data_IF_869057311937
#
_entry.id   IF_869057311937
#
_cell.length_a   1.000
_cell.length_b   1.000
_cell.length_c   1.000
_cell.angle_alpha   90.00
_cell.angle_beta   90.00
_cell.angle_gamma   90.00
#
_symmetry.space_group_name_H-M   'P 1'
#
loop_
_entity.id
_entity.type
_entity.pdbx_description
1 polymer ?
2 polymer ?
3 polymer ?
4 non-polymer ?
5 water ?
#
# COMPACT_ATOMS: atom_id res chain seq x y z
N UNK A 1 -2.40 4.81 -19.83
CA UNK A 1 -1.77 6.13 -19.76
C UNK A 1 -0.38 6.10 -19.16
N UNK A 2 -0.13 6.97 -18.15
CA UNK A 2 1.19 7.05 -17.49
C UNK A 2 1.50 5.82 -16.61
N UNK A 3 2.80 5.49 -16.47
CA UNK A 3 3.22 4.35 -15.66
C UNK A 3 4.29 4.77 -14.67
N UNK A 4 4.41 4.03 -13.57
CA UNK A 4 5.38 4.34 -12.54
C UNK A 4 6.13 3.11 -12.07
N UNK A 5 7.37 3.32 -11.63
CA UNK A 5 8.10 2.26 -10.94
C UNK A 5 8.48 2.88 -9.58
N UNK A 6 8.16 2.22 -8.47
CA UNK A 6 8.49 2.73 -7.14
C UNK A 6 9.13 1.66 -6.31
N UNK A 7 10.10 2.05 -5.48
CA UNK A 7 10.71 1.18 -4.47
C UNK A 7 10.47 1.79 -3.09
N UNK A 8 10.11 0.95 -2.13
CA UNK A 8 9.81 1.34 -0.75
C UNK A 8 10.69 0.52 0.14
N UNK A 9 11.38 1.19 1.07
CA UNK A 9 12.28 0.54 2.02
C UNK A 9 11.90 0.92 3.43
N UNK A 10 11.81 -0.06 4.30
CA UNK A 10 11.56 0.23 5.74
C UNK A 10 12.63 -0.50 6.57
N UNK A 11 13.35 0.22 7.47
CA UNK A 11 14.37 -0.33 8.36
C UNK A 11 13.95 0.00 9.80
N UNK A 12 13.82 -1.04 10.63
CA UNK A 12 13.35 -0.87 12.01
C UNK A 12 14.43 -1.40 12.95
N UNK A 13 14.95 -0.55 13.86
CA UNK A 13 15.97 -1.05 14.77
C UNK A 13 15.39 -1.99 15.80
N UNK A 14 16.20 -3.00 16.16
CA UNK A 14 15.91 -4.09 17.07
C UNK A 14 16.90 -3.95 18.24
N UNK A 15 16.63 -3.07 19.25
CA UNK A 15 17.60 -2.82 20.34
C UNK A 15 18.08 -4.09 21.05
N UNK A 16 17.20 -5.06 21.19
CA UNK A 16 17.70 -6.30 21.79
C UNK A 16 18.37 -7.20 20.77
N UNK A 17 19.70 -7.12 20.61
CA UNK A 17 20.48 -8.07 19.78
C UNK A 17 20.20 -8.06 18.26
N UNK A 18 21.26 -7.99 17.47
CA UNK A 18 21.09 -8.14 16.02
C UNK A 18 20.83 -6.92 15.17
N UNK A 19 20.92 -7.13 13.85
CA UNK A 19 20.67 -6.12 12.84
C UNK A 19 19.18 -5.67 12.78
N UNK A 20 18.88 -4.54 12.16
CA UNK A 20 17.49 -4.10 12.05
C UNK A 20 16.68 -4.99 11.09
N UNK A 21 15.36 -4.92 11.23
CA UNK A 21 14.44 -5.58 10.33
C UNK A 21 14.38 -4.65 9.10
N UNK A 22 14.69 -5.17 7.92
CA UNK A 22 14.69 -4.44 6.66
C UNK A 22 13.78 -5.13 5.65
N UNK A 23 12.86 -4.34 5.05
CA UNK A 23 11.90 -4.83 4.05
C UNK A 23 11.89 -3.89 2.85
N UNK A 24 12.09 -4.47 1.67
CA UNK A 24 12.09 -3.68 0.45
C UNK A 24 11.04 -4.27 -0.45
N UNK A 25 10.28 -3.39 -1.09
CA UNK A 25 9.24 -3.81 -2.04
C UNK A 25 9.34 -2.98 -3.29
N UNK A 26 9.17 -3.60 -4.45
CA UNK A 26 9.15 -2.88 -5.71
C UNK A 26 7.77 -2.96 -6.35
N UNK A 27 7.29 -1.85 -6.90
CA UNK A 27 5.98 -1.81 -7.59
C UNK A 27 6.15 -1.23 -8.98
N UNK A 28 5.35 -1.77 -9.96
CA UNK A 28 5.16 -1.16 -11.28
C UNK A 28 3.65 -0.83 -11.27
N UNK A 29 3.30 0.49 -11.23
CA UNK A 29 1.93 1.00 -11.07
C UNK A 29 1.38 0.35 -9.75
N UNK A 30 0.23 -0.30 -9.78
CA UNK A 30 -0.33 -0.89 -8.58
C UNK A 30 0.02 -2.38 -8.42
N UNK A 31 1.08 -2.87 -9.09
CA UNK A 31 1.47 -4.26 -9.01
C UNK A 31 2.82 -4.41 -8.33
N UNK A 32 2.85 -5.15 -7.23
CA UNK A 32 4.15 -5.49 -6.60
C UNK A 32 4.87 -6.55 -7.47
N UNK A 33 6.18 -6.39 -7.72
CA UNK A 33 6.86 -7.34 -8.56
C UNK A 33 8.10 -7.97 -7.87
N UNK A 34 8.65 -7.32 -6.82
CA UNK A 34 9.80 -7.87 -6.09
C UNK A 34 9.67 -7.54 -4.61
N UNK A 35 10.42 -8.28 -3.80
CA UNK A 35 10.48 -8.10 -2.35
C UNK A 35 11.79 -8.64 -1.82
N UNK A 36 12.27 -8.03 -0.73
CA UNK A 36 13.39 -8.49 0.05
C UNK A 36 12.92 -8.36 1.49
N UNK A 37 13.00 -9.43 2.24
CA UNK A 37 12.67 -9.34 3.66
C UNK A 37 13.82 -9.94 4.45
N UNK A 38 14.47 -9.15 5.35
CA UNK A 38 15.60 -9.64 6.14
C UNK A 38 15.25 -10.80 7.06
N UNK A 39 13.97 -10.98 7.41
CA UNK A 39 13.56 -12.10 8.30
C UNK A 39 13.31 -13.40 7.50
N UNK A 40 13.26 -13.33 6.15
CA UNK A 40 13.01 -14.53 5.34
C UNK A 40 14.28 -15.34 5.19
N UNK A 41 14.15 -16.68 5.07
CA UNK A 41 15.28 -17.59 4.98
C UNK A 41 16.17 -17.43 3.75
N UNK A 42 15.60 -17.09 2.58
CA UNK A 42 16.40 -17.03 1.36
C UNK A 42 17.55 -16.00 1.38
N UNK A 43 17.30 -14.77 1.95
CA UNK A 43 18.25 -13.65 1.98
C UNK A 43 18.50 -13.18 0.55
N UNK A 44 17.48 -13.30 -0.31
CA UNK A 44 17.56 -12.87 -1.71
C UNK A 44 16.40 -11.98 -2.07
N UNK A 45 16.58 -11.14 -3.08
CA UNK A 45 15.48 -10.39 -3.68
C UNK A 45 14.64 -11.51 -4.36
N UNK A 46 13.30 -11.47 -4.20
CA UNK A 46 12.44 -12.50 -4.75
C UNK A 46 11.40 -11.93 -5.68
N UNK A 47 11.02 -12.72 -6.72
CA UNK A 47 9.97 -12.27 -7.64
C UNK A 47 8.59 -12.30 -6.97
N UNK A 48 7.76 -11.33 -7.27
CA UNK A 48 6.38 -11.29 -6.74
C UNK A 48 5.34 -11.14 -7.89
N UNK A 49 5.79 -11.19 -9.14
CA UNK A 49 4.94 -11.13 -10.34
C UNK A 49 5.48 -12.17 -11.35
N UNK A 50 4.64 -12.87 -12.16
CA UNK A 50 5.21 -13.88 -13.08
C UNK A 50 6.13 -13.32 -14.16
N UNK A 51 5.86 -12.10 -14.62
CA UNK A 51 6.62 -11.46 -15.69
C UNK A 51 8.05 -11.04 -15.33
N UNK A 52 8.42 -11.06 -14.04
CA UNK A 52 9.79 -10.72 -13.63
C UNK A 52 10.61 -12.01 -13.48
N UNK A 53 9.94 -13.18 -13.33
CA UNK A 53 10.60 -14.48 -13.11
C UNK A 53 11.56 -14.87 -14.22
N UNK A 54 11.30 -14.38 -15.44
CA UNK A 54 12.10 -14.57 -16.65
C UNK A 54 13.48 -13.87 -16.60
N UNK A 55 13.75 -13.03 -15.55
CA UNK A 55 15.04 -12.37 -15.46
C UNK A 55 16.09 -13.43 -15.05
N UNK A 56 17.25 -13.34 -15.67
CA UNK A 56 18.34 -14.28 -15.46
C UNK A 56 18.93 -14.37 -14.07
N UNK A 57 19.82 -15.36 -13.85
CA UNK A 57 20.44 -15.51 -12.51
C UNK A 57 21.26 -14.32 -12.09
N UNK A 58 21.93 -13.65 -13.04
CA UNK A 58 22.75 -12.50 -12.66
C UNK A 58 21.90 -11.27 -12.27
N UNK A 59 20.69 -11.12 -12.86
CA UNK A 59 19.78 -10.05 -12.45
C UNK A 59 19.49 -10.25 -10.94
N UNK A 60 19.12 -11.50 -10.54
CA UNK A 60 18.76 -11.79 -9.14
C UNK A 60 19.91 -11.65 -8.19
N UNK A 61 21.11 -12.08 -8.60
CA UNK A 61 22.34 -11.98 -7.81
C UNK A 61 22.68 -10.52 -7.52
N UNK A 62 22.59 -9.64 -8.54
CA UNK A 62 22.87 -8.20 -8.44
C UNK A 62 21.81 -7.49 -7.63
N UNK A 63 20.52 -7.75 -7.92
CA UNK A 63 19.44 -7.16 -7.12
C UNK A 63 19.60 -7.49 -5.64
N UNK A 64 19.94 -8.76 -5.31
CA UNK A 64 20.20 -9.25 -3.94
C UNK A 64 21.35 -8.46 -3.29
N UNK A 65 22.49 -8.32 -3.99
CA UNK A 65 23.67 -7.61 -3.48
C UNK A 65 23.38 -6.10 -3.32
N UNK A 66 22.75 -5.47 -4.32
CA UNK A 66 22.43 -4.05 -4.26
C UNK A 66 21.43 -3.71 -3.14
N UNK A 67 20.37 -4.51 -2.98
CA UNK A 67 19.37 -4.22 -1.90
C UNK A 67 20.01 -4.48 -0.51
N UNK A 68 20.92 -5.50 -0.40
CA UNK A 68 21.63 -5.76 0.88
C UNK A 68 22.54 -4.57 1.23
N UNK A 69 23.13 -3.93 0.22
CA UNK A 69 23.97 -2.73 0.45
C UNK A 69 23.10 -1.58 1.04
N UNK A 70 21.86 -1.40 0.52
CA UNK A 70 20.92 -0.46 1.09
C UNK A 70 20.58 -0.83 2.55
N UNK A 71 20.42 -2.12 2.87
CA UNK A 71 20.10 -2.47 4.27
C UNK A 71 21.25 -2.10 5.23
N UNK A 72 22.51 -2.20 4.76
CA UNK A 72 23.67 -1.82 5.58
C UNK A 72 23.75 -0.33 5.77
N UNK A 73 23.40 0.44 4.73
CA UNK A 73 23.36 1.92 4.80
C UNK A 73 22.30 2.30 5.83
N UNK A 74 21.12 1.68 5.75
CA UNK A 74 20.05 1.92 6.73
C UNK A 74 20.50 1.56 8.14
N UNK A 75 21.23 0.43 8.31
CA UNK A 75 21.74 0.06 9.63
C UNK A 75 22.66 1.17 10.19
N UNK A 76 23.56 1.66 9.34
CA UNK A 76 24.49 2.71 9.76
C UNK A 76 23.72 3.99 10.07
N UNK A 77 22.78 4.40 9.18
CA UNK A 77 21.93 5.59 9.33
C UNK A 77 21.05 5.53 10.58
N UNK A 78 20.54 4.33 10.95
CA UNK A 78 19.77 4.28 12.20
C UNK A 78 20.67 4.70 13.40
N UNK A 79 21.92 4.24 13.40
CA UNK A 79 22.89 4.57 14.44
C UNK A 79 23.24 6.04 14.41
N UNK A 80 23.44 6.62 13.20
CA UNK A 80 23.75 8.05 12.96
C UNK A 80 22.63 9.01 13.42
N UNK A 81 21.40 8.70 13.03
CA UNK A 81 20.23 9.53 13.36
C UNK A 81 19.94 9.51 14.85
N UNK A 82 20.16 8.36 15.50
CA UNK A 82 20.01 8.20 16.96
C UNK A 82 20.93 9.21 17.68
N UNK A 83 22.14 9.39 17.15
CA UNK A 83 23.12 10.37 17.64
C UNK A 83 22.68 11.80 17.39
N UNK A 84 22.15 12.09 16.18
CA UNK A 84 21.68 13.43 15.79
C UNK A 84 20.57 13.93 16.69
N UNK A 85 19.69 13.03 17.10
CA UNK A 85 18.53 13.36 17.91
C UNK A 85 18.74 13.09 19.37
N UNK A 86 19.93 12.59 19.74
CA UNK A 86 20.33 12.27 21.13
C UNK A 86 19.38 11.25 21.79
N UNK A 87 19.10 10.16 21.08
CA UNK A 87 18.23 9.09 21.56
C UNK A 87 19.04 7.99 22.20
N UNK A 88 18.42 7.24 23.11
CA UNK A 88 19.05 6.10 23.79
C UNK A 88 19.11 4.86 22.89
N UNK A 89 19.90 3.84 23.31
CA UNK A 89 20.05 2.54 22.65
C UNK A 89 18.82 1.62 22.88
N UNK A 90 17.98 1.93 23.90
CA UNK A 90 16.84 1.10 24.33
C UNK A 90 15.59 1.15 23.44
N UNK A 91 15.50 2.17 22.58
CA UNK A 91 14.33 2.36 21.73
C UNK A 91 14.43 1.79 20.33
N UNK A 92 13.26 1.56 19.72
CA UNK A 92 13.12 1.08 18.34
C UNK A 92 12.84 2.32 17.48
N UNK A 93 13.57 2.50 16.38
CA UNK A 93 13.34 3.65 15.50
C UNK A 93 13.19 3.16 14.04
N UNK A 94 12.62 3.99 13.17
CA UNK A 94 12.34 3.61 11.78
C UNK A 94 12.84 4.61 10.78
N UNK A 95 13.43 4.08 9.72
CA UNK A 95 13.78 4.89 8.55
C UNK A 95 12.96 4.32 7.36
N UNK A 96 12.31 5.21 6.62
CA UNK A 96 11.56 4.86 5.41
C UNK A 96 12.14 5.63 4.24
N UNK A 97 12.35 4.95 3.12
CA UNK A 97 12.85 5.61 1.91
C UNK A 97 11.92 5.18 0.75
N UNK A 98 11.52 6.16 -0.06
CA UNK A 98 10.75 5.92 -1.27
C UNK A 98 11.43 6.65 -2.39
N UNK A 99 11.55 5.98 -3.55
CA UNK A 99 11.98 6.62 -4.79
C UNK A 99 11.33 5.96 -6.02
N UNK A 100 11.29 6.68 -7.14
CA UNK A 100 10.73 6.12 -8.36
C UNK A 100 10.59 7.09 -9.50
N UNK A 101 10.24 6.54 -10.66
CA UNK A 101 10.09 7.34 -11.87
C UNK A 101 8.72 7.14 -12.50
N UNK A 102 8.29 8.11 -13.29
CA UNK A 102 7.04 8.06 -14.03
C UNK A 102 7.40 8.22 -15.47
N UNK A 103 6.77 7.39 -16.33
CA UNK A 103 6.95 7.47 -17.79
C UNK A 103 5.60 7.76 -18.43
N UNK A 104 5.65 8.39 -19.60
CA UNK A 104 4.44 8.66 -20.37
C UNK A 104 3.90 7.38 -20.97
N UNK A 105 2.74 7.43 -21.66
CA UNK A 105 2.18 6.19 -22.26
C UNK A 105 3.06 5.57 -23.35
N UNK A 106 3.88 6.43 -24.01
CA UNK A 106 4.82 6.07 -25.04
C UNK A 106 6.09 5.42 -24.47
N UNK A 107 6.56 5.92 -23.31
CA UNK A 107 7.74 5.40 -22.63
C UNK A 107 8.79 6.37 -22.13
N UNK A 108 8.66 7.67 -22.47
CA UNK A 108 9.66 8.67 -22.06
C UNK A 108 9.40 9.21 -20.65
N UNK A 109 10.51 9.57 -19.97
CA UNK A 109 10.54 10.12 -18.62
C UNK A 109 9.60 11.33 -18.45
N UNK A 110 8.79 11.30 -17.38
CA UNK A 110 7.88 12.38 -17.01
C UNK A 110 8.46 13.06 -15.76
N UNK A 111 8.62 12.29 -14.67
CA UNK A 111 9.16 12.82 -13.42
C UNK A 111 9.83 11.75 -12.56
N UNK A 112 10.63 12.22 -11.61
CA UNK A 112 11.35 11.38 -10.65
C UNK A 112 10.99 11.82 -9.24
N UNK A 113 11.21 10.94 -8.26
CA UNK A 113 10.87 11.25 -6.87
C UNK A 113 11.84 10.55 -5.96
N UNK A 114 12.12 11.15 -4.77
CA UNK A 114 12.94 10.50 -3.73
C UNK A 114 12.68 11.20 -2.42
N UNK A 115 12.33 10.45 -1.39
CA UNK A 115 12.07 11.05 -0.09
C UNK A 115 12.26 10.06 1.01
N UNK A 116 12.75 10.57 2.16
CA UNK A 116 13.13 9.78 3.32
C UNK A 116 12.46 10.31 4.57
N UNK A 117 12.08 9.37 5.47
CA UNK A 117 11.43 9.71 6.75
C UNK A 117 12.16 9.05 7.88
N UNK A 118 12.08 9.68 9.04
CA UNK A 118 12.63 9.10 10.26
C UNK A 118 11.53 9.17 11.29
N UNK A 119 11.23 8.04 11.90
CA UNK A 119 10.20 7.87 12.91
C UNK A 119 8.82 8.38 12.44
N UNK A 120 8.55 8.11 11.15
CA UNK A 120 7.29 8.44 10.52
C UNK A 120 7.05 9.89 10.17
N UNK A 121 8.08 10.75 10.25
CA UNK A 121 7.99 12.15 9.89
C UNK A 121 8.96 12.45 8.76
N UNK A 122 8.66 13.43 7.90
CA UNK A 122 9.62 13.81 6.86
C UNK A 122 11.00 14.05 7.47
N UNK A 123 12.05 13.62 6.76
CA UNK A 123 13.41 13.85 7.20
C UNK A 123 14.08 14.71 6.12
N UNK A 124 14.27 14.11 4.94
CA UNK A 124 14.90 14.78 3.80
C UNK A 124 14.21 14.33 2.51
N UNK A 125 14.04 15.24 1.56
CA UNK A 125 13.40 14.96 0.30
C UNK A 125 14.16 15.56 -0.84
N UNK A 126 14.15 14.89 -1.99
CA UNK A 126 14.76 15.46 -3.20
C UNK A 126 13.68 16.39 -3.79
N UNK A 127 14.07 17.60 -4.16
CA UNK A 127 13.12 18.57 -4.71
C UNK A 127 12.71 18.23 -6.14
N UNK A 128 11.59 18.84 -6.64
CA UNK A 128 11.08 18.67 -8.01
C UNK A 128 12.18 18.83 -9.10
N UNK A 129 13.13 19.76 -8.93
CA UNK A 129 14.24 19.95 -9.90
C UNK A 129 15.27 18.80 -9.93
N UNK A 130 15.18 17.86 -8.93
CA UNK A 130 16.08 16.72 -8.77
C UNK A 130 17.53 17.18 -8.59
N UNK A 131 17.70 18.42 -8.11
CA UNK A 131 19.03 19.03 -7.96
C UNK A 131 19.31 19.54 -6.58
N UNK A 132 18.26 19.63 -5.76
CA UNK A 132 18.40 20.17 -4.41
C UNK A 132 17.56 19.37 -3.43
N UNK A 133 17.88 19.49 -2.14
CA UNK A 133 17.18 18.74 -1.09
C UNK A 133 16.41 19.69 -0.15
N UNK A 134 15.35 19.15 0.48
CA UNK A 134 14.56 19.82 1.52
C UNK A 134 14.76 19.02 2.80
N UNK A 135 15.40 19.63 3.83
CA UNK A 135 15.71 19.08 5.16
C UNK A 135 14.65 19.59 6.10
N UNK A 136 13.94 18.72 6.83
CA UNK A 136 12.85 19.16 7.69
C UNK A 136 13.29 19.76 9.02
N UNK A 137 14.49 19.39 9.51
CA UNK A 137 15.04 19.89 10.77
C UNK A 137 16.56 20.02 10.70
N UNK A 138 17.20 20.37 11.83
CA UNK A 138 18.63 20.53 11.90
C UNK A 138 19.39 19.21 11.80
N UNK A 139 18.79 18.07 12.20
CA UNK A 139 19.44 16.77 12.03
C UNK A 139 19.52 16.46 10.51
N UNK A 140 18.38 16.62 9.78
CA UNK A 140 18.38 16.43 8.32
C UNK A 140 19.29 17.46 7.60
N UNK A 141 19.54 18.61 8.26
CA UNK A 141 20.40 19.66 7.72
C UNK A 141 21.83 19.20 7.60
N UNK A 142 22.28 18.37 8.57
CA UNK A 142 23.63 17.78 8.57
C UNK A 142 23.72 16.83 7.36
N UNK A 143 22.71 15.99 7.16
CA UNK A 143 22.66 15.04 6.03
C UNK A 143 22.67 15.81 4.71
N UNK A 144 21.85 16.86 4.58
CA UNK A 144 21.79 17.65 3.36
C UNK A 144 23.20 18.16 2.97
N UNK A 145 23.97 18.68 3.94
CA UNK A 145 25.28 19.24 3.65
C UNK A 145 26.29 18.16 3.28
N UNK A 146 26.17 16.94 3.87
CA UNK A 146 26.96 15.77 3.48
C UNK A 146 26.61 15.40 2.05
N UNK A 147 25.30 15.44 1.72
CA UNK A 147 24.87 15.03 0.37
C UNK A 147 25.23 16.06 -0.72
N UNK A 148 25.22 17.35 -0.36
CA UNK A 148 25.62 18.44 -1.28
C UNK A 148 27.11 18.29 -1.59
N UNK A 149 27.94 18.05 -0.57
CA UNK A 149 29.39 17.85 -0.75
C UNK A 149 29.69 16.61 -1.62
N UNK A 150 29.00 15.48 -1.34
CA UNK A 150 29.16 14.18 -2.05
C UNK A 150 28.45 14.08 -3.41
N UNK A 151 27.73 15.12 -3.85
CA UNK A 151 26.96 15.12 -5.10
C UNK A 151 25.91 13.97 -5.16
N UNK A 152 25.20 13.71 -4.03
CA UNK A 152 24.17 12.65 -3.94
C UNK A 152 22.99 12.90 -4.89
N UNK A 153 22.56 14.16 -5.06
CA UNK A 153 21.44 14.48 -5.96
C UNK A 153 21.72 14.07 -7.39
N UNK A 154 22.95 14.33 -7.86
CA UNK A 154 23.40 13.99 -9.20
C UNK A 154 23.31 12.44 -9.46
N UNK A 155 23.71 11.59 -8.49
CA UNK A 155 23.57 10.13 -8.65
C UNK A 155 22.09 9.70 -8.65
N UNK A 156 21.25 10.32 -7.79
CA UNK A 156 19.82 9.99 -7.78
C UNK A 156 19.14 10.43 -9.09
N UNK A 157 19.43 11.66 -9.55
CA UNK A 157 18.88 12.18 -10.80
C UNK A 157 19.26 11.27 -11.98
N UNK A 158 20.53 10.81 -12.05
CA UNK A 158 21.05 9.95 -13.12
C UNK A 158 20.29 8.63 -13.15
N UNK A 159 20.05 8.01 -11.97
CA UNK A 159 19.27 6.79 -11.89
C UNK A 159 17.85 7.01 -12.42
N UNK A 160 17.16 8.03 -11.90
CA UNK A 160 15.76 8.36 -12.19
C UNK A 160 15.49 8.65 -13.66
N UNK A 161 16.41 9.33 -14.33
CA UNK A 161 16.27 9.68 -15.75
C UNK A 161 16.91 8.61 -16.64
N UNK A 162 17.70 7.73 -16.06
CA UNK A 162 18.39 6.71 -16.84
C UNK A 162 17.85 5.32 -16.66
N UNK A 163 18.54 4.53 -15.81
CA UNK A 163 18.26 3.13 -15.46
C UNK A 163 16.84 2.92 -15.02
N UNK A 164 16.28 3.87 -14.23
CA UNK A 164 14.89 3.72 -13.75
C UNK A 164 13.92 3.57 -14.90
N UNK A 165 13.96 4.52 -15.85
CA UNK A 165 13.02 4.54 -17.00
C UNK A 165 13.32 3.43 -17.97
N UNK A 166 14.62 3.09 -18.18
CA UNK A 166 15.03 1.97 -19.04
C UNK A 166 14.45 0.66 -18.57
N UNK A 167 14.53 0.39 -17.27
CA UNK A 167 14.03 -0.85 -16.69
C UNK A 167 12.51 -0.88 -16.57
N UNK A 168 11.88 0.26 -16.26
CA UNK A 168 10.41 0.34 -16.22
C UNK A 168 9.83 0.00 -17.62
N UNK A 169 10.46 0.53 -18.70
CA UNK A 169 10.08 0.24 -20.08
C UNK A 169 10.20 -1.24 -20.39
N UNK A 170 11.27 -1.92 -19.91
CA UNK A 170 11.47 -3.34 -20.12
C UNK A 170 10.41 -4.11 -19.38
N UNK A 171 10.04 -3.66 -18.16
CA UNK A 171 9.04 -4.36 -17.33
C UNK A 171 7.66 -4.25 -17.94
N UNK A 172 7.32 -3.05 -18.42
CA UNK A 172 6.04 -2.79 -19.08
C UNK A 172 5.87 -3.69 -20.30
N UNK A 173 6.98 -3.97 -21.06
CA UNK A 173 6.94 -4.86 -22.23
C UNK A 173 6.78 -6.31 -21.79
N UNK A 174 7.60 -6.73 -20.83
CA UNK A 174 7.57 -8.10 -20.32
C UNK A 174 6.23 -8.46 -19.68
N UNK A 175 5.61 -7.52 -18.98
CA UNK A 175 4.33 -7.78 -18.34
C UNK A 175 3.16 -7.09 -19.00
N UNK A 176 3.26 -6.80 -20.32
CA UNK A 176 2.24 -6.04 -21.07
C UNK A 176 0.83 -6.64 -20.98
N UNK A 177 0.72 -7.96 -21.00
CA UNK A 177 -0.56 -8.68 -20.98
C UNK A 177 -1.39 -8.37 -19.74
N UNK A 178 -0.73 -7.98 -18.65
CA UNK A 178 -1.39 -7.64 -17.39
C UNK A 178 -1.14 -6.15 -16.98
N UNK A 179 0.11 -5.64 -17.10
CA UNK A 179 0.43 -4.25 -16.74
C UNK A 179 -0.24 -3.19 -17.62
N UNK A 180 -0.43 -3.47 -18.92
CA UNK A 180 -1.03 -2.50 -19.84
C UNK A 180 -2.52 -2.73 -19.99
N UNK A 181 -3.05 -3.71 -19.24
CA UNK A 181 -4.47 -4.05 -19.30
C UNK A 181 -5.24 -3.37 -18.20
N UNK A 182 -6.38 -2.73 -18.56
CA UNK A 182 -7.25 -2.10 -17.57
C UNK A 182 -8.43 -3.02 -17.38
N UNK A 183 -8.79 -3.27 -16.11
CA UNK A 183 -9.90 -4.11 -15.74
C UNK A 183 -10.94 -3.14 -15.22
N UNK A 184 -12.07 -3.00 -15.93
CA UNK A 184 -13.10 -2.09 -15.44
C UNK A 184 -13.83 -2.66 -14.23
N UNK A 185 -14.41 -1.79 -13.36
CA UNK A 185 -15.13 -2.30 -12.19
C UNK A 185 -16.42 -3.03 -12.54
N UNK A 186 -16.70 -4.08 -11.77
CA UNK A 186 -17.89 -4.90 -11.85
C UNK A 186 -18.77 -4.28 -10.78
N UNK A 187 -19.88 -3.62 -11.18
CA UNK A 187 -20.71 -2.86 -10.25
C UNK A 187 -22.07 -3.46 -9.96
N UNK A 188 -22.58 -3.21 -8.75
CA UNK A 188 -23.90 -3.64 -8.30
C UNK A 188 -24.32 -2.80 -7.09
N UNK A 189 -25.61 -2.79 -6.80
CA UNK A 189 -26.08 -2.00 -5.68
C UNK A 189 -26.85 -2.87 -4.76
N UNK A 190 -26.70 -2.69 -3.44
CA UNK A 190 -27.50 -3.45 -2.48
C UNK A 190 -28.32 -2.43 -1.65
N UNK A 191 -29.34 -2.92 -0.97
CA UNK A 191 -30.28 -2.15 -0.17
C UNK A 191 -30.37 -2.81 1.19
N UNK A 192 -30.18 -2.00 2.27
CA UNK A 192 -30.14 -2.51 3.65
C UNK A 192 -31.02 -1.65 4.56
N UNK A 193 -32.25 -2.10 4.89
CA UNK A 193 -33.10 -1.32 5.81
C UNK A 193 -32.44 -1.08 7.17
N UNK A 194 -32.58 0.16 7.70
CA UNK A 194 -32.04 0.57 9.01
C UNK A 194 -33.19 0.47 10.03
N UNK A 195 -34.37 0.94 9.60
CA UNK A 195 -35.65 0.98 10.31
C UNK A 195 -36.70 0.84 9.20
N UNK A 196 -37.99 1.04 9.51
CA UNK A 196 -39.06 0.95 8.51
C UNK A 196 -39.22 2.25 7.72
N UNK A 197 -38.45 3.31 8.08
CA UNK A 197 -38.53 4.61 7.42
C UNK A 197 -37.22 5.07 6.75
N UNK A 198 -36.07 4.46 7.06
CA UNK A 198 -34.74 4.79 6.48
C UNK A 198 -34.04 3.51 6.01
N UNK A 199 -33.17 3.62 4.98
CA UNK A 199 -32.43 2.48 4.44
C UNK A 199 -31.12 2.96 3.87
N UNK A 200 -30.15 2.05 3.81
CA UNK A 200 -28.85 2.34 3.22
C UNK A 200 -28.83 1.72 1.80
N UNK A 201 -28.33 2.49 0.84
CA UNK A 201 -28.08 2.04 -0.50
C UNK A 201 -26.58 1.92 -0.59
N UNK A 202 -26.08 0.72 -0.94
CA UNK A 202 -24.62 0.52 -1.07
C UNK A 202 -24.26 0.26 -2.51
N UNK A 203 -23.38 1.06 -3.06
CA UNK A 203 -22.92 0.90 -4.42
C UNK A 203 -21.51 0.32 -4.42
N UNK A 204 -21.35 -0.86 -5.05
CA UNK A 204 -20.10 -1.61 -5.07
C UNK A 204 -19.35 -1.57 -6.40
N UNK A 205 -18.04 -1.56 -6.34
CA UNK A 205 -17.18 -1.67 -7.51
C UNK A 205 -16.14 -2.75 -7.11
N UNK A 206 -16.08 -3.83 -7.90
CA UNK A 206 -15.22 -4.97 -7.63
C UNK A 206 -14.38 -5.34 -8.85
N UNK A 207 -13.26 -6.02 -8.61
CA UNK A 207 -12.39 -6.52 -9.68
C UNK A 207 -11.78 -5.51 -10.63
N UNK A 208 -11.52 -4.29 -10.17
CA UNK A 208 -10.94 -3.29 -11.08
C UNK A 208 -9.43 -3.13 -10.95
N UNK A 209 -8.80 -2.68 -12.03
CA UNK A 209 -7.36 -2.41 -12.05
C UNK A 209 -7.11 -1.34 -13.14
N UNK A 210 -6.42 -0.24 -12.87
CA UNK A 210 -5.71 0.15 -11.62
C UNK A 210 -6.63 0.53 -10.47
N UNK A 211 -6.03 0.85 -9.30
CA UNK A 211 -6.73 1.16 -8.05
C UNK A 211 -7.53 2.46 -8.10
N UNK A 212 -7.06 3.46 -8.87
CA UNK A 212 -7.72 4.75 -9.00
C UNK A 212 -9.18 4.60 -9.46
N UNK A 213 -10.14 5.12 -8.67
CA UNK A 213 -11.57 5.08 -8.97
C UNK A 213 -12.28 6.24 -8.23
N UNK A 214 -13.46 6.65 -8.72
CA UNK A 214 -14.33 7.64 -8.09
C UNK A 214 -15.75 7.11 -8.06
N UNK A 215 -16.33 7.03 -6.86
CA UNK A 215 -17.72 6.66 -6.63
C UNK A 215 -18.36 7.88 -5.99
N UNK A 216 -19.46 8.36 -6.59
CA UNK A 216 -20.17 9.55 -6.08
C UNK A 216 -21.69 9.32 -6.14
N UNK A 217 -22.41 9.90 -5.20
CA UNK A 217 -23.86 9.78 -5.17
C UNK A 217 -24.50 11.11 -5.58
N UNK A 218 -25.67 10.99 -6.23
CA UNK A 218 -26.48 12.14 -6.62
C UNK A 218 -27.89 11.90 -6.18
N UNK A 219 -28.61 12.96 -5.78
CA UNK A 219 -30.00 12.85 -5.42
C UNK A 219 -30.67 13.81 -6.36
N UNK A 220 -31.59 13.29 -7.18
CA UNK A 220 -32.28 14.06 -8.23
C UNK A 220 -31.32 14.85 -9.15
N UNK A 221 -30.19 14.22 -9.49
CA UNK A 221 -29.20 14.78 -10.41
C UNK A 221 -28.27 15.84 -9.85
N UNK A 222 -28.20 15.95 -8.53
CA UNK A 222 -27.32 16.88 -7.83
C UNK A 222 -26.46 16.12 -6.86
N UNK A 223 -25.16 16.49 -6.76
CA UNK A 223 -24.19 15.83 -5.90
C UNK A 223 -24.59 15.83 -4.44
N UNK A 224 -24.61 14.66 -3.85
CA UNK A 224 -24.95 14.43 -2.46
C UNK A 224 -23.71 13.90 -1.73
N UNK A 225 -23.32 14.55 -0.64
CA UNK A 225 -22.18 14.13 0.19
C UNK A 225 -22.68 13.86 1.60
N UNK A 226 -23.80 14.50 1.98
CA UNK A 226 -24.43 14.29 3.29
C UNK A 226 -24.95 12.86 3.37
N UNK A 227 -24.82 12.23 4.57
CA UNK A 227 -25.26 10.88 4.91
C UNK A 227 -24.61 9.83 4.00
N UNK A 228 -23.42 10.16 3.46
CA UNK A 228 -22.71 9.19 2.65
C UNK A 228 -21.54 8.60 3.44
N UNK A 229 -21.14 7.36 3.08
CA UNK A 229 -19.97 6.67 3.61
C UNK A 229 -19.20 6.04 2.44
N UNK A 230 -17.90 6.34 2.32
CA UNK A 230 -17.04 5.78 1.27
C UNK A 230 -15.90 5.05 1.99
N UNK A 231 -15.71 3.75 1.71
CA UNK A 231 -14.58 3.06 2.35
C UNK A 231 -13.31 3.35 1.54
N UNK A 232 -12.13 3.23 2.16
CA UNK A 232 -10.90 3.38 1.38
C UNK A 232 -10.80 2.20 0.37
N UNK A 233 -10.24 2.45 -0.81
CA UNK A 233 -10.01 1.42 -1.84
C UNK A 233 -9.15 0.32 -1.18
N UNK A 234 -9.49 -0.96 -1.43
CA UNK A 234 -8.85 -2.07 -0.76
C UNK A 234 -8.46 -3.17 -1.74
N UNK A 235 -7.32 -3.85 -1.48
CA UNK A 235 -6.92 -4.95 -2.38
C UNK A 235 -7.78 -6.17 -2.22
N UNK A 236 -8.18 -6.78 -3.34
CA UNK A 236 -8.93 -8.02 -3.30
C UNK A 236 -7.97 -9.19 -2.93
N UNK A 237 -6.69 -9.03 -3.26
CA UNK A 237 -5.66 -10.03 -2.95
C UNK A 237 -5.17 -10.79 -4.18
N UNK A 238 -5.87 -10.64 -5.30
CA UNK A 238 -5.58 -11.28 -6.57
C UNK A 238 -5.03 -10.33 -7.61
N UNK A 239 -4.67 -9.12 -7.21
CA UNK A 239 -4.17 -8.09 -8.12
C UNK A 239 -5.21 -7.02 -8.39
N UNK A 240 -6.51 -7.33 -8.10
CA UNK A 240 -7.60 -6.35 -8.30
C UNK A 240 -7.99 -5.58 -7.03
N UNK A 241 -8.81 -4.53 -7.22
CA UNK A 241 -9.22 -3.67 -6.14
C UNK A 241 -10.71 -3.61 -5.94
N UNK A 242 -11.14 -3.11 -4.78
CA UNK A 242 -12.56 -2.99 -4.41
C UNK A 242 -12.81 -1.67 -3.73
N UNK A 243 -14.05 -1.20 -3.82
CA UNK A 243 -14.52 0.01 -3.14
C UNK A 243 -16.03 -0.02 -3.14
N UNK A 244 -16.61 0.59 -2.14
CA UNK A 244 -18.05 0.83 -2.03
C UNK A 244 -18.33 2.21 -1.46
N UNK A 245 -19.48 2.75 -1.85
CA UNK A 245 -19.98 4.07 -1.44
C UNK A 245 -21.42 3.80 -0.98
N UNK A 246 -21.81 4.32 0.20
CA UNK A 246 -23.16 4.11 0.74
C UNK A 246 -23.84 5.44 1.07
N UNK A 247 -25.15 5.43 1.02
CA UNK A 247 -25.99 6.62 1.32
C UNK A 247 -27.22 6.16 2.08
N UNK A 248 -27.58 6.90 3.15
CA UNK A 248 -28.79 6.67 3.96
C UNK A 248 -29.92 7.52 3.32
N UNK A 249 -31.04 6.87 3.02
CA UNK A 249 -32.15 7.51 2.28
C UNK A 249 -33.49 7.23 2.94
N UNK A 250 -34.51 8.10 2.72
CA UNK A 250 -35.85 7.76 3.23
C UNK A 250 -36.43 6.62 2.39
N UNK A 251 -36.97 5.59 3.08
CA UNK A 251 -37.61 4.42 2.46
C UNK A 251 -38.73 4.94 1.57
N UNK A 252 -38.75 4.46 0.33
CA UNK A 252 -39.69 4.87 -0.71
C UNK A 252 -39.05 5.80 -1.73
N UNK A 253 -38.00 6.56 -1.32
CA UNK A 253 -37.35 7.53 -2.21
C UNK A 253 -36.04 7.04 -2.87
N UNK A 254 -35.75 5.72 -2.84
CA UNK A 254 -34.44 5.27 -3.38
C UNK A 254 -34.26 5.54 -4.88
N UNK A 255 -35.35 5.77 -5.66
CA UNK A 255 -35.24 6.07 -7.10
C UNK A 255 -34.68 7.45 -7.40
N UNK A 256 -34.60 8.33 -6.39
CA UNK A 256 -34.02 9.68 -6.55
C UNK A 256 -32.50 9.62 -6.57
N UNK A 257 -31.94 8.52 -6.03
CA UNK A 257 -30.50 8.36 -5.83
C UNK A 257 -29.81 7.59 -6.93
N UNK A 258 -28.68 8.11 -7.40
CA UNK A 258 -27.91 7.45 -8.44
C UNK A 258 -26.47 7.42 -8.04
N UNK A 259 -25.81 6.28 -8.27
CA UNK A 259 -24.39 6.17 -8.01
C UNK A 259 -23.63 6.29 -9.33
N UNK A 260 -22.57 7.10 -9.34
CA UNK A 260 -21.75 7.41 -10.52
C UNK A 260 -20.35 6.85 -10.36
N UNK A 261 -19.91 6.05 -11.34
CA UNK A 261 -18.61 5.36 -11.31
C UNK A 261 -17.74 5.84 -12.43
N UNK A 262 -16.53 6.31 -12.07
CA UNK A 262 -15.48 6.79 -12.98
C UNK A 262 -14.24 5.91 -12.79
N UNK A 263 -13.73 5.33 -13.87
CA UNK A 263 -12.53 4.49 -13.85
C UNK A 263 -11.94 4.51 -15.26
N UNK A 264 -10.61 4.43 -15.34
CA UNK A 264 -9.84 4.39 -16.61
C UNK A 264 -10.36 3.30 -17.58
N UNK A 265 -10.85 2.19 -17.02
CA UNK A 265 -11.37 1.06 -17.78
C UNK A 265 -12.75 1.24 -18.40
N UNK A 266 -13.43 2.34 -18.03
CA UNK A 266 -14.78 2.63 -18.53
C UNK A 266 -14.72 3.69 -19.63
N UNK A 267 -15.03 3.30 -20.88
CA UNK A 267 -15.02 4.28 -22.00
C UNK A 267 -15.95 5.46 -21.76
N UNK A 268 -16.94 5.26 -20.89
CA UNK A 268 -17.92 6.27 -20.48
C UNK A 268 -18.35 6.03 -19.03
N UNK A 269 -18.41 7.08 -18.16
CA UNK A 269 -18.88 6.88 -16.77
C UNK A 269 -20.21 6.10 -16.68
N UNK A 270 -20.31 5.29 -15.63
CA UNK A 270 -21.39 4.35 -15.36
C UNK A 270 -22.34 4.91 -14.28
N UNK A 271 -23.66 4.62 -14.41
CA UNK A 271 -24.69 5.05 -13.48
C UNK A 271 -25.49 3.87 -13.00
N UNK A 272 -25.71 3.80 -11.68
CA UNK A 272 -26.47 2.72 -11.04
C UNK A 272 -27.60 3.34 -10.23
N UNK A 273 -28.79 2.74 -10.32
CA UNK A 273 -29.98 3.16 -9.58
C UNK A 273 -30.63 1.90 -9.01
N UNK A 274 -31.29 2.01 -7.85
CA UNK A 274 -31.95 0.87 -7.22
C UNK A 274 -33.21 0.44 -7.96
N UNK B 1 7.31 9.86 20.18
CA UNK B 1 7.27 9.46 18.78
C UNK B 1 5.84 9.56 18.21
N UNK B 2 5.72 9.66 16.87
CA UNK B 2 4.40 9.72 16.24
C UNK B 2 3.74 8.35 16.31
N UNK B 3 2.44 8.34 16.54
CA UNK B 3 1.62 7.14 16.57
C UNK B 3 0.34 7.40 15.80
N UNK B 4 0.05 6.50 14.85
CA UNK B 4 -1.13 6.60 13.99
C UNK B 4 -1.91 5.30 14.13
N UNK B 5 -3.21 5.41 14.45
CA UNK B 5 -4.09 4.28 14.69
C UNK B 5 -4.43 3.52 13.39
N UNK B 6 -4.38 2.17 13.38
CA UNK B 6 -4.77 1.46 12.16
C UNK B 6 -6.25 1.57 11.84
N UNK B 7 -6.57 1.66 10.56
CA UNK B 7 -7.92 1.61 10.00
C UNK B 7 -8.03 0.13 9.58
N UNK B 8 -9.18 -0.50 9.80
CA UNK B 8 -9.35 -1.92 9.53
C UNK B 8 -10.57 -2.22 8.65
N UNK B 9 -10.39 -3.09 7.65
CA UNK B 9 -11.47 -3.59 6.80
C UNK B 9 -11.34 -5.09 6.72
N UNK B 10 -12.44 -5.78 6.95
CA UNK B 10 -12.54 -7.23 6.90
C UNK B 10 -13.55 -7.53 5.80
N UNK B 11 -13.18 -8.39 4.81
CA UNK B 11 -14.03 -8.61 3.61
C UNK B 11 -13.54 -9.81 2.82
N UNK B 12 -14.34 -10.30 1.88
CA UNK B 12 -13.97 -11.46 1.08
C UNK B 12 -13.44 -10.99 -0.27
N UNK B 13 -12.54 -11.76 -0.89
CA UNK B 13 -11.98 -11.39 -2.18
C UNK B 13 -13.07 -11.36 -3.26
N UNK B 14 -13.99 -12.32 -3.21
CA UNK B 14 -15.05 -12.41 -4.20
C UNK B 14 -16.38 -12.25 -3.46
N UNK B 15 -17.48 -11.87 -4.18
CA UNK B 15 -18.83 -11.84 -3.55
C UNK B 15 -19.08 -13.16 -2.84
N UNK B 16 -19.46 -13.11 -1.57
CA UNK B 16 -19.54 -14.32 -0.77
C UNK B 16 -20.84 -15.06 -0.86
N UNK B 17 -20.73 -16.40 -0.95
CA UNK B 17 -21.84 -17.32 -1.00
C UNK B 17 -21.49 -18.51 -0.15
N UNK B 18 -22.46 -18.97 0.64
CA UNK B 18 -22.25 -20.14 1.49
C UNK B 18 -21.92 -21.37 0.66
N UNK B 19 -20.90 -22.08 1.13
CA UNK B 19 -20.44 -23.29 0.48
C UNK B 19 -19.44 -23.06 -0.64
N UNK B 20 -19.21 -21.79 -1.01
CA UNK B 20 -18.28 -21.51 -2.11
C UNK B 20 -16.95 -20.96 -1.63
N UNK B 21 -15.88 -21.68 -1.96
CA UNK B 21 -14.47 -21.39 -1.68
C UNK B 21 -14.15 -19.92 -2.01
N UNK B 22 -13.49 -19.18 -1.07
CA UNK B 22 -13.18 -17.76 -1.23
C UNK B 22 -11.88 -17.43 -0.39
N UNK B 23 -11.62 -16.14 -0.20
CA UNK B 23 -10.51 -15.65 0.60
C UNK B 23 -11.02 -14.55 1.54
N UNK B 24 -10.68 -14.67 2.81
CA UNK B 24 -11.02 -13.77 3.86
C UNK B 24 -9.85 -12.84 4.04
N UNK B 25 -10.11 -11.53 3.89
CA UNK B 25 -9.13 -10.48 3.97
C UNK B 25 -9.33 -9.58 5.15
N UNK B 26 -8.21 -9.17 5.74
CA UNK B 26 -8.19 -8.16 6.76
C UNK B 26 -7.15 -7.15 6.32
N UNK B 27 -7.60 -5.98 5.84
CA UNK B 27 -6.72 -4.93 5.36
C UNK B 27 -6.53 -3.91 6.48
N UNK B 28 -5.26 -3.74 6.89
CA UNK B 28 -4.89 -2.80 7.94
C UNK B 28 -4.07 -1.71 7.30
N UNK B 29 -4.42 -0.47 7.58
CA UNK B 29 -3.73 0.67 6.98
C UNK B 29 -3.68 1.92 7.87
N UNK B 30 -2.87 2.88 7.44
CA UNK B 30 -2.72 4.17 8.12
C UNK B 30 -2.08 4.12 9.48
N UNK B 31 -1.30 3.04 9.81
CA UNK B 31 -0.71 2.90 11.14
C UNK B 31 0.79 3.22 11.21
N UNK B 32 1.26 3.60 12.41
CA UNK B 32 2.67 3.88 12.70
C UNK B 32 2.86 3.77 14.22
N UNK B 33 3.88 3.05 14.75
CA UNK B 33 4.93 2.29 14.04
C UNK B 33 4.44 1.00 13.39
N UNK B 34 5.34 0.30 12.67
CA UNK B 34 5.00 -0.93 11.92
C UNK B 34 4.73 -2.17 12.77
N UNK B 35 5.13 -2.18 14.05
CA UNK B 35 4.85 -3.38 14.84
C UNK B 35 3.35 -3.48 15.04
N UNK B 36 2.74 -4.58 14.56
CA UNK B 36 1.32 -4.82 14.63
C UNK B 36 1.01 -6.30 14.77
N UNK B 37 -0.04 -6.64 15.53
CA UNK B 37 -0.41 -8.04 15.66
C UNK B 37 -1.76 -8.12 14.96
N UNK B 38 -1.87 -8.96 13.90
CA UNK B 38 -3.11 -9.15 13.14
C UNK B 38 -3.45 -10.65 13.12
N UNK B 39 -4.68 -11.01 13.51
CA UNK B 39 -5.10 -12.41 13.50
C UNK B 39 -6.44 -12.57 12.85
N UNK B 40 -6.65 -13.69 12.14
CA UNK B 40 -7.96 -13.98 11.56
C UNK B 40 -8.55 -15.06 12.45
N UNK B 41 -9.84 -14.93 12.74
CA UNK B 41 -10.55 -15.80 13.67
C UNK B 41 -11.72 -16.47 13.02
N UNK B 42 -11.99 -17.70 13.44
CA UNK B 42 -13.17 -18.45 13.04
C UNK B 42 -13.79 -18.87 14.36
N UNK B 43 -15.00 -18.37 14.63
CA UNK B 43 -15.74 -18.62 15.86
C UNK B 43 -14.89 -18.29 17.12
N UNK B 44 -14.16 -17.17 17.05
CA UNK B 44 -13.29 -16.68 18.12
C UNK B 44 -11.96 -17.36 18.29
N UNK B 45 -11.65 -18.35 17.42
CA UNK B 45 -10.40 -19.09 17.47
C UNK B 45 -9.47 -18.65 16.33
N UNK B 46 -8.19 -18.46 16.66
CA UNK B 46 -7.17 -18.07 15.68
C UNK B 46 -7.03 -19.09 14.54
N UNK B 47 -7.06 -18.61 13.28
CA UNK B 47 -6.83 -19.47 12.13
C UNK B 47 -5.32 -19.56 12.00
N UNK B 48 -4.77 -20.77 11.83
CA UNK B 48 -3.33 -20.86 11.70
C UNK B 48 -2.92 -20.72 10.22
N UNK B 49 -1.63 -20.49 9.96
CA UNK B 49 -1.03 -20.41 8.61
C UNK B 49 -1.59 -19.29 7.70
N UNK B 50 -2.14 -18.22 8.30
CA UNK B 50 -2.64 -17.02 7.62
C UNK B 50 -1.42 -16.31 7.02
N UNK B 51 -1.53 -15.89 5.75
CA UNK B 51 -0.46 -15.20 5.03
C UNK B 51 -0.67 -13.68 5.04
N UNK B 52 0.38 -12.92 4.77
CA UNK B 52 0.28 -11.47 4.70
C UNK B 52 1.19 -10.92 3.63
N UNK B 53 0.82 -9.72 3.13
CA UNK B 53 1.56 -8.97 2.12
C UNK B 53 2.84 -8.41 2.74
N UNK B 54 3.76 -7.93 1.89
CA UNK B 54 4.99 -7.34 2.32
C UNK B 54 4.73 -5.92 2.73
N UNK B 55 5.28 -5.55 3.89
CA UNK B 55 5.12 -4.24 4.50
C UNK B 55 5.48 -3.15 3.52
N UNK B 56 4.53 -2.25 3.32
CA UNK B 56 4.69 -1.12 2.42
C UNK B 56 4.00 0.09 3.06
N UNK B 57 4.16 1.27 2.45
CA UNK B 57 3.62 2.48 3.07
C UNK B 57 3.12 3.52 2.05
N UNK B 58 2.24 4.39 2.53
CA UNK B 58 1.57 5.45 1.78
C UNK B 58 2.43 6.72 1.76
N UNK B 59 2.03 7.73 0.96
CA UNK B 59 2.75 9.02 0.88
C UNK B 59 2.93 9.75 2.23
N UNK B 60 2.01 9.55 3.20
CA UNK B 60 2.09 10.19 4.51
C UNK B 60 2.97 9.35 5.48
N UNK B 61 3.62 8.27 4.94
CA UNK B 61 4.54 7.37 5.68
C UNK B 61 3.84 6.33 6.50
N UNK B 62 2.50 6.36 6.52
CA UNK B 62 1.76 5.35 7.32
C UNK B 62 1.79 3.98 6.61
N UNK B 63 1.84 2.90 7.41
CA UNK B 63 1.96 1.55 6.90
C UNK B 63 0.62 0.92 6.50
N UNK B 64 0.72 -0.09 5.64
CA UNK B 64 -0.42 -0.93 5.28
C UNK B 64 -0.01 -2.39 5.03
N UNK B 65 -0.91 -3.29 5.37
CA UNK B 65 -0.72 -4.71 5.24
C UNK B 65 -2.03 -5.39 4.95
N UNK B 66 -1.97 -6.47 4.19
CA UNK B 66 -3.12 -7.32 3.92
C UNK B 66 -2.84 -8.69 4.48
N UNK B 67 -3.73 -9.18 5.35
CA UNK B 67 -3.67 -10.52 5.92
C UNK B 67 -4.81 -11.28 5.29
N UNK B 68 -4.56 -12.52 4.90
CA UNK B 68 -5.56 -13.29 4.19
C UNK B 68 -5.45 -14.79 4.38
N UNK B 69 -6.58 -15.49 4.17
CA UNK B 69 -6.63 -16.94 4.23
C UNK B 69 -7.75 -17.45 3.33
N UNK B 70 -7.58 -18.69 2.81
CA UNK B 70 -8.59 -19.39 2.04
C UNK B 70 -9.65 -19.75 3.07
N UNK B 71 -10.94 -19.61 2.74
CA UNK B 71 -12.04 -19.99 3.63
C UNK B 71 -13.29 -20.29 2.79
N UNK B 72 -14.26 -20.96 3.39
CA UNK B 72 -15.53 -21.26 2.73
C UNK B 72 -16.62 -20.68 3.61
N UNK B 73 -17.28 -19.56 3.20
CA UNK B 73 -18.34 -18.99 4.04
C UNK B 73 -19.47 -19.96 4.32
N UNK B 74 -20.09 -19.84 5.50
CA UNK B 74 -21.27 -20.65 5.85
C UNK B 74 -22.29 -19.70 6.47
N UNK B 75 -23.52 -20.18 6.70
CA UNK B 75 -24.55 -19.39 7.34
C UNK B 75 -24.25 -19.25 8.86
N UNK B 76 -23.66 -20.30 9.46
CA UNK B 76 -23.39 -20.44 10.92
C UNK B 76 -22.05 -19.92 11.46
N UNK B 77 -20.94 -20.10 10.73
CA UNK B 77 -19.61 -19.69 11.20
C UNK B 77 -19.39 -18.19 11.17
N UNK B 78 -18.82 -17.67 12.25
CA UNK B 78 -18.54 -16.25 12.42
C UNK B 78 -17.04 -16.01 12.19
N UNK B 79 -16.71 -15.11 11.25
CA UNK B 79 -15.31 -14.76 10.95
C UNK B 79 -15.01 -13.34 11.39
N UNK B 80 -13.78 -13.10 11.83
CA UNK B 80 -13.41 -11.80 12.32
C UNK B 80 -11.92 -11.61 12.17
N UNK B 81 -11.51 -10.37 12.38
CA UNK B 81 -10.12 -10.06 12.44
C UNK B 81 -9.85 -9.37 13.74
N UNK B 82 -8.74 -9.73 14.40
CA UNK B 82 -8.31 -9.19 15.68
C UNK B 82 -7.02 -8.42 15.47
N UNK B 83 -7.00 -7.11 15.83
CA UNK B 83 -5.82 -6.28 15.64
C UNK B 83 -5.35 -5.71 16.97
N UNK B 84 -4.05 -5.79 17.21
CA UNK B 84 -3.45 -5.14 18.37
C UNK B 84 -2.30 -4.24 17.91
N UNK B 85 -2.20 -3.04 18.51
CA UNK B 85 -1.20 -2.02 18.17
C UNK B 85 -1.04 -1.15 19.40
N UNK B 86 0.10 -0.45 19.53
CA UNK B 86 0.38 0.46 20.64
C UNK B 86 -0.70 1.58 20.78
N UNK B 87 -1.36 1.94 19.67
CA UNK B 87 -2.37 3.00 19.66
C UNK B 87 -3.75 2.60 20.20
N UNK B 88 -4.03 1.30 20.32
CA UNK B 88 -5.36 0.88 20.73
C UNK B 88 -5.48 0.72 22.23
N UNK B 89 -6.63 1.15 22.78
CA UNK B 89 -6.92 1.09 24.21
C UNK B 89 -7.07 -0.37 24.63
N UNK B 90 -7.46 -1.22 23.67
CA UNK B 90 -7.65 -2.65 23.81
C UNK B 90 -7.66 -3.30 22.40
N UNK B 91 -7.35 -4.62 22.27
CA UNK B 91 -7.41 -5.27 20.94
C UNK B 91 -8.75 -5.05 20.26
N UNK B 92 -8.71 -4.67 18.97
CA UNK B 92 -9.90 -4.39 18.17
C UNK B 92 -10.31 -5.63 17.38
N UNK B 93 -11.56 -6.08 17.57
CA UNK B 93 -12.07 -7.21 16.80
C UNK B 93 -13.10 -6.61 15.83
N UNK B 94 -12.91 -6.84 14.51
CA UNK B 94 -13.82 -6.39 13.47
C UNK B 94 -14.39 -7.66 12.83
N UNK B 95 -15.69 -7.83 12.96
CA UNK B 95 -16.41 -8.98 12.42
C UNK B 95 -16.51 -8.89 10.90
N UNK B 96 -16.49 -10.03 10.24
CA UNK B 96 -16.74 -10.06 8.82
C UNK B 96 -18.24 -9.96 8.54
N UNK B 97 -18.62 -8.98 7.74
CA UNK B 97 -19.99 -8.73 7.31
C UNK B 97 -19.98 -8.78 5.79
N UNK B 98 -20.63 -9.80 5.23
CA UNK B 98 -20.81 -10.10 3.80
C UNK B 98 -21.25 -8.87 2.97
N UNK B 99 -21.98 -7.96 3.60
CA UNK B 99 -22.58 -6.78 2.99
C UNK B 99 -21.71 -5.54 3.12
N UNK B 100 -20.41 -5.70 3.49
CA UNK B 100 -19.44 -4.60 3.64
C UNK B 100 -17.99 -4.97 3.23
N UNK C 1 14.62 -1.99 -11.49
CA UNK C 1 15.85 -2.32 -10.73
C UNK C 1 16.17 -1.26 -9.68
N UNK C 2 16.75 -1.68 -8.57
CA UNK C 2 17.12 -0.77 -7.49
C UNK C 2 18.38 0.03 -7.83
N UNK C 3 18.66 1.08 -7.06
CA UNK C 3 19.93 1.83 -7.17
C UNK C 3 21.08 0.81 -6.94
N UNK C 4 22.14 0.87 -7.74
CA UNK C 4 23.22 -0.12 -7.59
C UNK C 4 23.87 -0.03 -6.19
N UNK C 5 24.23 1.19 -5.78
CA UNK C 5 24.94 1.42 -4.52
C UNK C 5 24.04 1.83 -3.37
N UNK C 6 22.77 2.06 -3.68
CA UNK C 6 21.82 2.50 -2.67
C UNK C 6 21.96 3.98 -2.37
N UNK C 7 21.24 4.42 -1.33
CA UNK C 7 21.26 5.84 -0.93
C UNK C 7 22.60 6.19 -0.27
N UNK C 8 22.95 7.48 -0.20
CA UNK C 8 24.20 7.94 0.43
C UNK C 8 24.03 7.94 1.95
N UNK C 9 25.12 7.66 2.71
CA UNK C 9 25.07 7.67 4.18
C UNK C 9 24.57 9.01 4.71
N UNK C 10 23.63 8.94 5.68
CA UNK C 10 23.00 10.11 6.31
C UNK C 10 23.94 10.77 7.36
X LIG D 1 22.00 -2.04 -15.62
X LIG D 1 22.06 -0.59 -15.66
X LIG D 1 21.74 -2.50 -16.97
X LIG D 1 20.94 -2.49 -14.73
X LIG D 1 23.27 -2.60 -15.14
#
# INVERSE_FOLDING_TARGET
GSHSMRYFYTSVSRPGRGEPRFIAVGYVDDTQFVRFDSDAASQRMEPRAPWIEQEGPEYWDQETRNVKAQSQTDRVDLGTLRGYYNQSEDGSHTIQIMYGCDVGPDGRFLRGYRQDAYDGKDYIALNEDLRSWTAADMAAQITKRKWEAAHAAEQQRAYLEGRCVEWLRRYLENGKETLQRTDPPKTHMTHHPISDHEATLRCWALGFYPAEITLTWQRDGEDQTQDTELVETRPAGDGTFQKWAAVVVPSGEEQRYTCHVQHEGLPKPLTLRWELSS
MIQRTPKIQVYSRHPAENGKSNFLNCYVSGFHPSDIEVDLLKNGERIEKVEHSDLSFSKDWSFYLLYYTEFTPTEKDEYACRVNHVTLSQPKIVKWDRDM
RVLVNGTFLK
SO4 S O1 O2 O3 O4
#
